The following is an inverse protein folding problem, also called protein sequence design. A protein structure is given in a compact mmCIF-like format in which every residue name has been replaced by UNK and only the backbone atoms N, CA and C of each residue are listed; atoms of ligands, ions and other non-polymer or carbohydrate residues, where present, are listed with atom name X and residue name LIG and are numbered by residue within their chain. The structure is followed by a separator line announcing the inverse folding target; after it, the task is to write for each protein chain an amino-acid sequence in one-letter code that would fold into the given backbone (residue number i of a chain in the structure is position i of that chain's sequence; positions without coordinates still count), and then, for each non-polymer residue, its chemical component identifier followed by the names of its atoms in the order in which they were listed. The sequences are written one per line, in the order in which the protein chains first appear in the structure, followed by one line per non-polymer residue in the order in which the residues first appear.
data_IF_753363904418
#
_entry.id   IF_753363904418
#
_cell.length_a   1.000
_cell.length_b   1.000
_cell.length_c   1.000
_cell.angle_alpha   90.00
_cell.angle_beta   90.00
_cell.angle_gamma   90.00
#
_symmetry.space_group_name_H-M   'P 1'
#
loop_
_entity.id
_entity.type
_entity.pdbx_description
1 polymer ?
#
# COMPACT_ATOMS: atom_id res chain seq x y z
N UNK A 1 8.32 8.64 -19.41
CA UNK A 1 8.94 8.30 -18.33
C UNK A 1 8.59 8.87 -16.98
N UNK A 2 8.38 7.93 -15.84
CA UNK A 2 7.59 8.16 -14.57
C UNK A 2 9.08 8.90 -13.55
N UNK A 3 8.66 10.03 -13.00
CA UNK A 3 9.13 10.26 -11.70
C UNK A 3 7.90 9.72 -10.67
N UNK A 4 8.55 8.87 -9.85
CA UNK A 4 7.33 8.38 -8.87
C UNK A 4 8.09 8.60 -7.19
N UNK A 5 7.72 9.59 -6.43
CA UNK A 5 7.87 9.84 -5.59
C UNK A 5 7.05 9.15 -4.39
N UNK A 6 7.58 8.56 -3.48
CA UNK A 6 7.72 7.70 -2.58
C UNK A 6 8.19 7.42 -1.34
N UNK A 7 7.79 6.26 -0.48
CA UNK A 7 8.52 5.96 0.63
C UNK A 7 8.32 4.54 1.16
N UNK A 8 8.83 3.81 1.77
CA UNK A 8 8.80 2.54 2.27
C UNK A 8 7.75 1.98 2.78
N UNK A 9 6.40 2.27 2.41
CA UNK A 9 5.09 1.47 2.98
C UNK A 9 4.13 0.93 2.33
N UNK A 10 3.29 0.58 2.66
CA UNK A 10 2.42 -0.20 2.25
C UNK A 10 1.42 0.61 0.88
N UNK A 11 1.46 1.69 1.09
CA UNK A 11 0.37 2.58 0.18
C UNK A 11 1.88 3.06 -1.39
N UNK A 12 2.84 3.60 -0.74
CA UNK A 12 4.10 3.50 -1.63
C UNK A 12 4.70 1.87 -2.49
N UNK A 13 4.70 1.03 -2.23
CA UNK A 13 4.61 -0.29 -2.64
C UNK A 13 3.43 -0.80 -3.92
N UNK A 14 2.35 0.10 -3.48
CA UNK A 14 1.38 -0.22 -4.80
C UNK A 14 1.96 0.47 -5.96
N UNK A 15 2.63 1.74 -5.80
CA UNK A 15 2.92 2.36 -7.28
C UNK A 15 4.25 1.86 -7.96
N UNK A 16 5.28 1.29 -6.79
CA UNK A 16 6.73 0.86 -7.49
C UNK A 16 6.05 -0.84 -7.80
N UNK A 17 5.53 -1.51 -7.22
CA UNK A 17 5.20 -2.63 -7.36
C UNK A 17 4.61 -2.85 -9.00
N UNK A 18 3.17 -1.88 -9.35
CA UNK A 18 2.24 -1.83 -10.03
C UNK A 18 3.49 -1.21 -11.55
N UNK A 19 4.74 -0.05 -11.40
CA UNK A 19 5.82 -0.14 -12.44
C UNK A 19 6.61 -0.89 -12.87
N UNK A 20 6.95 -1.66 -11.55
CA UNK A 20 7.58 -2.89 -11.90
C UNK A 20 7.05 -3.78 -12.73
N UNK A 21 5.71 -4.54 -12.59
CA UNK A 21 4.83 -5.46 -13.04
C UNK A 21 4.27 -5.16 -14.32
N UNK A 22 4.21 -3.80 -14.89
CA UNK A 22 4.00 -3.05 -15.96
C UNK A 22 5.30 -3.19 -16.77
N UNK A 23 6.32 -2.96 -16.66
CA UNK A 23 8.17 -3.07 -16.76
C UNK A 23 8.07 -1.00 -17.53
N UNK A 24 7.24 -0.10 -16.53
CA UNK A 24 7.29 0.92 -17.31
C UNK A 24 8.93 1.47 -16.47
N UNK A 25 9.52 2.30 -17.42
CA UNK A 25 10.13 3.05 -16.93
C UNK A 25 10.07 3.92 -16.04
N UNK A 26 10.80 4.06 -14.74
CA UNK A 26 10.35 5.11 -13.79
C UNK A 26 12.10 5.57 -13.38
N UNK A 27 12.39 6.73 -12.56
CA UNK A 27 13.07 7.82 -11.90
C UNK A 27 12.15 7.47 -10.33
N UNK A 28 12.85 6.99 -8.96
CA UNK A 28 12.99 7.09 -7.93
C UNK A 28 13.06 8.58 -7.26
N UNK A 29 12.32 9.36 -6.73
CA UNK A 29 12.22 10.59 -5.72
C UNK A 29 12.07 9.74 -4.25
N UNK A 30 12.79 9.76 -3.44
CA UNK A 30 12.26 9.65 -2.38
C UNK A 30 11.87 10.16 -1.13
N UNK A 31 10.69 10.22 -0.53
CA UNK A 31 9.80 11.19 0.05
C UNK A 31 10.47 11.00 1.40
N UNK A 32 11.17 12.10 2.39
CA UNK A 32 11.60 11.29 4.04
C UNK A 32 10.01 11.95 5.09
N UNK A 33 9.04 11.36 4.72
CA UNK A 33 7.79 11.48 5.70
C UNK A 33 7.59 11.72 7.05
N UNK A 34 9.23 10.90 7.66
CA UNK A 34 9.35 12.06 8.86
C UNK A 34 9.99 12.98 9.55
N UNK A 35 10.63 13.57 8.16
CA UNK A 35 10.88 15.18 8.32
C UNK A 35 10.11 15.88 7.47
N UNK A 36 8.92 15.45 6.81
CA UNK A 36 7.75 16.26 6.74
C UNK A 36 7.65 16.79 5.22
N UNK A 37 8.93 16.22 4.76
CA UNK A 37 9.13 16.18 3.18
C UNK A 37 8.26 16.15 2.27
N UNK A 38 6.59 15.83 2.57
CA UNK A 38 5.30 15.40 1.28
C UNK A 38 4.92 16.56 1.86
N UNK A 39 5.08 17.78 2.99
CA UNK A 39 4.55 18.91 3.40
C UNK A 39 4.80 20.44 2.77
N UNK A 40 6.03 19.75 1.93
CA UNK A 40 7.23 21.10 1.13
C UNK A 40 6.43 21.75 0.20
N UNK A 41 6.10 23.11 -0.13
CA UNK A 41 5.67 23.41 -0.89
C UNK A 41 5.62 22.97 -3.01
N UNK A 42 6.78 22.70 -2.85
CA UNK A 42 7.43 21.41 -4.05
C UNK A 42 6.59 20.36 -3.96
N UNK A 43 6.66 19.61 -3.15
CA UNK A 43 5.49 18.55 -3.15
C UNK A 43 4.05 18.15 -2.70
N UNK A 44 3.60 19.58 -2.73
CA UNK A 44 2.21 20.01 -2.22
C UNK A 44 1.92 20.18 -4.05
N UNK A 45 2.72 20.73 -4.68
CA UNK A 45 2.20 21.15 -6.28
C UNK A 45 2.01 19.72 -6.82
N UNK A 46 2.36 18.93 -6.65
CA UNK A 46 2.76 17.42 -7.27
C UNK A 46 1.38 17.03 -6.40
N UNK A 47 1.39 16.83 -5.70
CA UNK A 47 -0.14 16.17 -4.75
C UNK A 47 -0.22 17.18 -3.50
N UNK A 48 -1.54 17.71 -3.92
CA UNK A 48 -2.19 18.77 -2.52
C UNK A 48 -2.61 17.91 -1.26
N UNK A 49 -2.75 17.01 -0.96
CA UNK A 49 -2.76 16.07 0.11
C UNK A 49 -1.49 16.04 0.92
N UNK A 50 -0.75 16.23 0.31
CA UNK A 50 0.70 16.22 1.10
C UNK A 50 1.27 14.38 1.62
N UNK A 51 0.63 13.37 0.60
CA UNK A 51 0.93 12.11 1.41
C UNK A 51 1.68 11.16 0.19
N UNK A 52 2.13 10.26 -0.01
CA UNK A 52 2.84 9.20 -1.39
C UNK A 52 2.08 8.18 -1.09
N UNK A 53 1.98 7.96 -2.33
CA UNK A 53 2.94 7.78 -3.32
C UNK A 53 2.30 9.20 -4.09
N UNK A 54 3.20 9.83 -4.96
CA UNK A 54 2.61 10.40 -6.49
C UNK A 54 3.68 10.17 -7.36
N UNK A 55 3.11 9.90 -8.82
CA UNK A 55 3.70 10.48 -10.03
C UNK A 55 3.79 11.44 -11.04
N UNK A 56 4.53 11.88 -11.70
CA UNK A 56 4.79 13.05 -12.62
C UNK A 56 4.71 12.04 -14.11
N UNK A 57 4.16 11.91 -14.99
CA UNK A 57 4.37 11.14 -16.46
C UNK A 57 4.94 12.71 -17.15
N UNK A 58 6.39 12.57 -17.33
CA UNK A 58 7.01 13.56 -18.15
C UNK A 58 6.29 13.52 -20.07
N UNK A 59 6.42 12.25 -20.39
CA UNK A 59 5.96 12.28 -21.64
C UNK A 59 4.44 12.88 -21.69
N UNK A 60 3.59 12.88 -20.75
CA UNK A 60 2.44 13.61 -20.75
C UNK A 60 2.59 15.01 -20.08
N UNK A 61 3.64 15.70 -20.92
CA UNK A 61 4.16 17.22 -19.83
C UNK A 61 3.90 17.72 -18.48
N UNK A 62 4.50 16.76 -17.78
CA UNK A 62 4.48 17.07 -16.39
C UNK A 62 3.19 16.44 -15.58
N UNK A 63 2.40 15.77 -16.23
CA UNK A 63 1.32 15.53 -15.61
C UNK A 63 0.96 14.59 -14.44
N UNK A 64 0.86 15.11 -12.94
CA UNK A 64 0.97 15.13 -11.93
C UNK A 64 -0.10 14.17 -11.97
N UNK A 65 -0.32 12.48 -10.95
CA UNK A 65 -1.58 11.75 -10.60
C UNK A 65 -0.80 11.54 -9.15
N UNK A 66 -1.56 12.07 -8.22
CA UNK A 66 -1.78 11.60 -6.72
C UNK A 66 -3.17 10.26 -6.15
N UNK A 67 -3.06 10.13 -5.31
CA UNK A 67 -3.76 8.74 -5.24
C UNK A 67 -3.51 7.49 -5.51
N UNK A 68 -2.97 6.56 -4.36
CA UNK A 68 -2.35 4.83 -5.01
C UNK A 68 -3.64 4.44 -5.94
N UNK A 69 -4.66 4.34 -5.77
CA UNK A 69 -5.47 3.70 -6.56
C UNK A 69 -5.85 4.43 -7.81
N UNK A 70 -5.99 5.53 -8.09
CA UNK A 70 -5.80 6.19 -9.63
C UNK A 70 -4.61 6.10 -9.84
N UNK A 71 -3.56 6.64 -9.32
CA UNK A 71 -2.32 6.07 -10.05
C UNK A 71 -2.18 4.89 -10.40
N UNK A 72 -2.49 4.15 -10.02
CA UNK A 72 -2.42 2.70 -10.43
C UNK A 72 -3.38 2.09 -11.59
N UNK A 73 -4.35 3.04 -11.69
CA UNK A 73 -5.56 3.09 -13.01
C UNK A 73 -4.47 3.86 -14.17
N UNK A 74 -3.92 4.69 -14.08
CA UNK A 74 -3.47 5.60 -14.42
C UNK A 74 -2.33 4.88 -15.52
N UNK A 75 -1.49 4.24 -14.58
CA UNK A 75 -0.51 3.56 -14.89
C UNK A 75 -0.73 1.82 -15.60
N UNK A 76 -2.25 1.40 -15.62
CA UNK A 76 -2.66 0.73 -16.11
C UNK A 76 -3.27 0.69 -17.74
N UNK A 77 -4.00 1.66 -17.26
CA UNK A 77 -4.01 2.36 -19.03
C UNK A 77 -3.09 2.76 -19.64
N UNK A 78 -2.37 3.50 -19.39
CA UNK A 78 -0.80 3.55 -20.34
C UNK A 78 -0.07 2.34 -20.62
N UNK A 79 -0.20 1.35 -19.82
CA UNK A 79 0.86 0.37 -20.21
C UNK A 79 -0.41 -0.61 -20.71
N UNK A 80 -1.91 -0.36 -21.30
CA UNK A 80 -2.52 -1.39 -21.95
C UNK A 80 -2.93 -2.70 -20.69
N UNK A 81 -2.22 -2.98 -19.38
CA UNK A 81 -2.27 -4.41 -18.70
C UNK A 81 -2.50 -4.04 -17.25
N UNK A 82 -2.82 -5.25 -17.05
CA UNK A 82 -3.18 -5.13 -15.74
C UNK A 82 -4.76 -4.57 -15.00
N UNK A 83 -5.36 -4.00 -16.24
CA UNK A 83 -6.71 -3.59 -16.07
C UNK A 83 -7.38 -4.21 -17.51
N UNK A 84 -8.59 -4.97 -17.14
CA UNK A 84 -9.39 -5.34 -18.36
C UNK A 84 -10.00 -4.05 -19.13
N UNK A 85 -10.38 -3.94 -20.69
CA UNK A 85 -11.08 -3.01 -21.16
C UNK A 85 -12.44 -3.33 -21.26
N UNK A 86 -12.67 -4.16 -21.11
CA UNK A 86 -13.83 -4.83 -21.03
C UNK A 86 -14.99 -4.29 -20.04
N UNK A 87 -16.17 -3.91 -19.83
CA UNK A 87 -16.93 -2.99 -19.38
C UNK A 87 -17.10 -3.74 -17.86
N UNK A 88 -17.31 -5.57 -17.81
CA UNK A 88 -17.23 -6.09 -16.83
C UNK A 88 -16.05 -6.61 -15.72
N UNK A 89 -15.40 -6.99 -16.66
CA UNK A 89 -13.80 -6.76 -16.35
C UNK A 89 -13.12 -5.78 -15.65
N UNK A 90 -13.17 -4.51 -16.24
CA UNK A 90 -12.88 -3.13 -15.35
C UNK A 90 -13.76 -3.09 -14.38
N UNK A 91 -15.00 -3.50 -14.09
CA UNK A 91 -15.68 -3.23 -13.19
C UNK A 91 -15.68 -3.89 -11.99
N UNK A 92 -15.17 -5.07 -11.75
CA UNK A 92 -14.37 -6.24 -10.56
C UNK A 92 -13.38 -5.90 -10.78
N UNK A 93 -12.26 -5.24 -11.51
CA UNK A 93 -11.50 -4.89 -10.93
C UNK A 93 -11.39 -3.27 -10.07
N UNK A 94 -11.81 -2.82 -9.98
CA UNK A 94 -12.52 -1.37 -9.66
C UNK A 94 -12.81 -1.26 -8.13
N UNK A 95 -13.75 -2.73 -8.53
CA UNK A 95 -14.43 -2.81 -7.21
C UNK A 95 -13.42 -3.00 -5.76
N UNK A 96 -12.89 -4.13 -6.78
CA UNK A 96 -11.64 -4.90 -5.35
C UNK A 96 -10.54 -3.56 -5.44
N UNK A 97 -10.14 -2.74 -5.93
CA UNK A 97 -9.41 -2.03 -5.73
C UNK A 97 -10.08 -0.87 -5.06
N UNK A 98 -11.20 -0.52 -5.24
CA UNK A 98 -12.03 0.61 -4.19
C UNK A 98 -12.37 -0.46 -2.62
N UNK A 99 -12.39 -1.36 -2.64
CA UNK A 99 -12.21 -2.49 -1.50
C UNK A 99 -11.35 -1.93 -0.82
N UNK A 100 -10.04 -2.28 -1.19
CA UNK A 100 -8.73 -1.18 -0.63
C UNK A 100 -8.94 -0.29 -0.10
N UNK A 101 -8.88 0.42 -0.93
CA UNK A 101 -9.17 2.11 -0.74
C UNK A 101 -9.47 2.64 0.23
N UNK A 102 -10.81 2.06 0.12
CA UNK A 102 -11.91 2.72 1.14
C UNK A 102 -12.11 1.23 2.48
N UNK A 103 -11.69 0.67 2.59
CA UNK A 103 -11.51 -0.40 3.96
C UNK A 103 -9.71 -1.37 4.04
N UNK A 104 -9.18 -1.82 3.43
CA UNK A 104 -8.13 -2.88 4.08
C UNK A 104 -7.13 -1.65 4.14
N UNK A 105 -7.22 -0.66 3.34
CA UNK A 105 -5.80 0.20 4.04
C UNK A 105 -6.11 0.77 4.96
N UNK A 106 -7.09 1.82 4.51
CA UNK A 106 -7.98 3.18 6.29
C UNK A 106 -7.77 1.61 7.31
N UNK A 107 -8.15 0.44 7.38
CA UNK A 107 -8.86 0.21 8.89
C UNK A 107 -7.33 -0.23 9.34
N UNK A 108 -6.40 -1.22 8.43
CA UNK A 108 -5.41 -1.83 8.90
C UNK A 108 -4.23 -0.48 9.19
N UNK A 109 -4.65 0.69 8.44
CA UNK A 109 -3.60 2.20 8.93
C UNK A 109 -3.63 2.13 10.08
N UNK A 110 -5.21 2.05 10.73
CA UNK A 110 -5.83 2.90 12.16
C UNK A 110 -5.57 1.73 13.01
N UNK A 111 -5.25 0.28 12.56
CA UNK A 111 -4.81 -0.78 13.35
C UNK A 111 -3.43 -0.68 13.82
N UNK A 112 -2.19 -0.47 12.67
CA UNK A 112 -1.04 0.00 12.86
C UNK A 112 -1.09 1.74 13.92
N UNK A 113 -1.99 2.10 13.83
CA UNK A 113 -1.61 3.75 14.64
C UNK A 113 -1.72 3.35 16.33
N UNK A 114 -2.98 2.85 16.24
CA UNK A 114 -3.08 2.78 17.66
C UNK A 114 -2.84 1.26 18.62
N UNK A 115 -2.32 0.34 17.65
CA UNK A 115 -1.54 -0.70 18.22
C UNK A 115 0.17 -0.93 17.99
N UNK A 116 0.32 -0.04 17.22
CA UNK A 116 2.10 0.54 17.11
C UNK A 116 2.55 1.28 17.75
N UNK A 117 1.94 2.16 17.02
CA UNK A 117 2.46 3.79 17.03
C UNK A 117 2.30 4.75 18.36
N UNK A 118 0.65 4.80 18.54
CA UNK A 118 0.66 5.58 19.80
C UNK A 118 1.15 4.77 21.24
N UNK A 119 2.18 5.98 21.80
CA UNK A 119 2.63 5.69 23.08
C UNK A 119 1.53 5.12 23.85
N UNK A 120 0.32 5.96 24.21
CA UNK A 120 -0.99 5.02 25.08
C UNK A 120 -1.80 3.86 24.03
N UNK A 121 -1.93 2.86 25.10
CA UNK A 121 -2.66 2.07 24.50
C UNK A 121 -4.26 2.37 24.56
N UNK A 122 -5.06 2.27 23.37
CA UNK A 122 -6.60 2.92 24.09
C UNK A 122 -7.03 1.38 23.62
N UNK A 123 -7.20 0.59 24.16
CA UNK A 123 -7.32 -1.05 23.58
C UNK A 123 -8.91 -1.07 22.79
N UNK A 124 -9.98 0.06 23.35
CA UNK A 124 -11.30 -0.28 22.85
C UNK A 124 -11.21 0.05 20.97
N UNK A 125 -10.18 1.28 20.82
CA UNK A 125 -9.41 1.63 19.32
C UNK A 125 -8.79 -0.09 18.33
N UNK A 126 -7.87 -0.61 19.42
CA UNK A 126 -7.08 -1.65 19.11
C UNK A 126 -8.15 -2.61 18.72
N UNK A 127 -8.87 -3.06 19.36
CA UNK A 127 -10.01 -3.93 19.08
C UNK A 127 -10.47 -3.95 18.32
N UNK A 128 -10.93 -2.79 18.15
CA UNK A 128 -12.20 -2.18 17.06
C UNK A 128 -10.98 -2.47 15.12
N UNK A 129 -10.08 -2.01 15.49
CA UNK A 129 -9.39 -1.39 13.85
C UNK A 129 -9.05 -2.90 13.40
N UNK A 130 -8.99 -3.67 14.77
CA UNK A 130 -7.77 -4.99 14.43
C UNK A 130 -9.17 -5.77 14.21
N UNK A 131 -10.53 -6.13 14.34
CA UNK A 131 -11.28 -7.12 14.32
C UNK A 131 -11.83 -6.51 13.09
N UNK A 132 -12.11 -5.11 12.45
CA UNK A 132 -12.69 -4.73 11.52
C UNK A 132 -11.62 -4.94 10.08
N UNK A 133 -10.18 -5.18 10.67
CA UNK A 133 -9.16 -4.84 9.60
C UNK A 133 -9.20 -6.78 9.54
N UNK A 134 -9.33 -8.02 10.40
CA UNK A 134 -9.51 -9.26 10.37
C UNK A 134 -10.58 -9.52 9.19
N UNK A 135 -11.77 -8.85 9.79
CA UNK A 135 -13.27 -9.44 8.82
C UNK A 135 -13.15 -8.87 7.32
N UNK A 136 -12.31 -7.48 7.35
CA UNK A 136 -12.03 -7.37 5.73
C UNK A 136 -11.05 -8.71 5.05
N UNK A 137 -9.83 -8.52 5.94
CA UNK A 137 -8.84 -10.32 5.18
C UNK A 137 -10.27 -11.31 5.03
N UNK A 138 -10.61 -11.79 6.09
CA UNK A 138 -11.76 -12.75 5.90
C UNK A 138 -12.82 -12.55 4.48
N UNK A 139 -13.07 -11.29 4.24
CA UNK A 139 -13.72 -11.39 2.74
C UNK A 139 -12.93 -11.63 1.37
N UNK A 140 -11.54 -11.66 1.65
CA UNK A 140 -10.77 -11.90 0.64
C UNK A 140 -10.22 -13.19 0.23
N UNK A 141 -10.34 -13.93 1.76
CA UNK A 141 -9.77 -15.10 1.89
C UNK A 141 -11.14 -16.05 1.34
N UNK A 142 -12.50 -15.32 1.10
CA UNK A 142 -13.64 -15.89 0.96
C UNK A 142 -13.62 -16.09 -0.65
N UNK A 143 -13.08 -14.98 -1.20
CA UNK A 143 -13.60 -14.68 -2.48
C UNK A 143 -12.15 -15.46 -3.15
N UNK A 144 -11.06 -15.89 -2.87
CA UNK A 144 -10.02 -16.36 -2.93
C UNK A 144 -10.28 -18.44 -2.90
N UNK A 145 -11.33 -18.66 -2.62
CA UNK A 145 -11.65 -20.07 -2.33
C UNK A 145 -11.96 -20.35 -3.32
N UNK A 146 -12.37 -19.47 -4.55
CA UNK A 146 -12.82 -20.18 -5.75
C UNK A 146 -11.91 -19.29 -6.87
N UNK A 147 -11.01 -18.22 -6.51
CA UNK A 147 -10.53 -17.37 -7.40
C UNK A 147 -9.32 -18.02 -7.27
N UNK A 148 -8.35 -17.30 -8.12
CA UNK A 148 -6.81 -17.70 -8.20
C UNK A 148 -6.24 -16.23 -7.62
N UNK A 149 -7.25 -15.10 -8.44
CA UNK A 149 -6.87 -13.86 -8.08
C UNK A 149 -8.32 -12.77 -7.75
N UNK A 150 -8.24 -11.33 -7.05
CA UNK A 150 -9.58 -10.95 -6.39
C UNK A 150 -10.77 -11.10 -7.86
N UNK A 151 -9.69 -10.21 -8.78
CA UNK A 151 -10.79 -10.31 -10.60
C UNK A 151 -10.98 -10.99 -11.42
N UNK A 152 -10.05 -12.58 -11.18
CA UNK A 152 -10.22 -13.64 -12.46
C UNK A 152 -8.52 -13.72 -12.45
N UNK A 153 -8.21 -12.66 -13.56
CA UNK A 153 -7.11 -12.64 -13.66
C UNK A 153 -5.92 -11.69 -12.83
N UNK A 154 -4.87 -12.02 -12.38
CA UNK A 154 -3.98 -10.81 -11.76
C UNK A 154 -4.03 -9.61 -12.05
N UNK A 155 -4.23 -8.66 -11.80
CA UNK A 155 -4.65 -7.45 -11.86
C UNK A 155 -4.12 -5.94 -10.51
N UNK A 156 -4.12 -4.86 -10.83
CA UNK A 156 -4.44 -3.93 -10.09
C UNK A 156 -4.83 -4.28 -8.67
N UNK A 157 -5.60 -4.45 -9.08
CA UNK A 157 -6.60 -4.86 -7.55
C UNK A 157 -5.94 -5.95 -6.77
N UNK A 158 -5.18 -6.96 -7.04
CA UNK A 158 -4.56 -7.75 -6.51
C UNK A 158 -3.25 -7.08 -5.54
N UNK A 159 -2.45 -6.17 -6.59
CA UNK A 159 -1.46 -5.69 -5.77
C UNK A 159 -1.39 -4.52 -5.18
N UNK A 160 -2.75 -3.90 -5.32
CA UNK A 160 -3.31 -3.02 -3.86
C UNK A 160 -3.81 -3.48 -2.38
N UNK A 161 -4.61 -4.40 -2.67
CA UNK A 161 -4.48 -5.87 -1.29
C UNK A 161 -3.50 -6.02 -1.19
N UNK A 162 -2.68 -6.70 -1.80
CA UNK A 162 -1.78 -7.07 -1.19
C UNK A 162 -0.19 -6.81 -0.09
N UNK A 163 -0.33 -5.69 -0.79
CA UNK A 163 1.11 -4.76 -0.38
C UNK A 163 0.58 -4.08 0.78
N UNK A 164 -0.81 -4.27 1.46
CA UNK A 164 -1.37 -4.48 2.68
C UNK A 164 -1.92 -5.49 3.88
N UNK A 165 -2.43 -6.61 2.90
CA UNK A 165 -2.12 -8.02 3.55
C UNK A 165 -0.84 -8.47 3.87
N UNK A 166 0.20 -8.95 3.16
CA UNK A 166 1.39 -9.35 3.89
C UNK A 166 1.74 -8.37 4.59
N UNK A 167 1.11 -7.28 5.31
CA UNK A 167 1.82 -6.72 6.43
C UNK A 167 0.83 -6.91 7.81
N UNK A 168 -0.18 -8.09 7.76
CA UNK A 168 -0.99 -8.41 8.82
C UNK A 168 -0.57 -8.17 10.20
N UNK A 169 0.33 -9.29 10.24
CA UNK A 169 1.28 -9.26 11.47
C UNK A 169 1.66 -7.67 12.13
N UNK A 170 1.68 -6.63 11.43
CA UNK A 170 2.60 -5.28 12.27
C UNK A 170 1.29 -4.46 12.53
N UNK A 171 0.12 -4.95 11.64
CA UNK A 171 -1.36 -4.29 12.51
C UNK A 171 -1.72 -5.47 13.92
N UNK A 172 -0.66 -6.58 14.16
CA UNK A 172 -1.49 -7.06 15.21
C UNK A 172 -2.56 -8.38 14.70
N UNK A 173 -2.81 -8.48 13.34
CA UNK A 173 -3.83 -9.32 12.95
C UNK A 173 -3.41 -10.45 12.53
N UNK A 174 -4.02 -11.90 12.95
CA UNK A 174 -3.64 -13.04 12.95
C UNK A 174 -3.74 -13.65 11.08
N UNK A 175 -3.52 -14.67 10.26
CA UNK A 175 -4.39 -14.90 9.53
C UNK A 175 -4.35 -16.84 9.43
N UNK A 176 -3.72 -17.34 10.45
CA UNK A 176 -3.87 -18.77 10.52
C UNK A 176 -4.93 -19.50 9.73
N UNK A 177 -5.88 -18.97 10.38
CA UNK A 177 -7.50 -19.32 9.93
C UNK A 177 -8.24 -19.06 8.39
N UNK A 178 -7.01 -18.37 7.73
CA UNK A 178 -7.46 -17.97 6.29
C UNK A 178 -6.25 -18.63 5.36
N UNK A 179 -6.51 -19.65 5.07
CA UNK A 179 -5.61 -20.48 4.10
C UNK A 179 -5.53 -20.34 2.98
N UNK A 180 -6.34 -19.46 1.88
CA UNK A 180 -6.65 -19.00 1.21
C UNK A 180 -5.93 -17.74 0.37
N UNK A 181 -6.17 -16.72 1.35
CA UNK A 181 -5.39 -15.66 1.63
C UNK A 181 -3.75 -15.84 1.84
N UNK A 182 -3.75 -17.06 2.63
CA UNK A 182 -2.07 -17.14 2.69
C UNK A 182 -1.80 -17.85 1.44
N UNK A 183 -2.16 -18.88 0.54
CA UNK A 183 -1.81 -18.91 -0.74
C UNK A 183 -1.69 -17.78 -1.38
N UNK A 184 -2.55 -16.80 -1.55
CA UNK A 184 -2.81 -15.46 -2.44
C UNK A 184 -1.31 -14.66 -2.71
N UNK A 185 -1.41 -14.49 -1.14
CA UNK A 185 -0.13 -13.93 -1.02
C UNK A 185 1.39 -14.26 -1.07
N UNK A 186 1.45 -15.88 -0.54
CA UNK A 186 2.55 -16.18 -1.27
C UNK A 186 2.61 -16.60 -2.93
N UNK A 187 1.29 -16.47 -3.44
CA UNK A 187 1.37 -16.62 -4.88
C UNK A 187 2.28 -15.17 -5.97
N UNK A 188 1.81 -13.83 -5.06
CA UNK A 188 2.11 -12.44 -5.27
C UNK A 188 3.79 -12.65 -5.26
N UNK A 189 3.75 -12.63 -3.57
CA UNK A 189 5.01 -12.60 -2.89
C UNK A 189 6.33 -13.45 -3.97
N UNK A 190 6.20 -14.55 -4.61
CA UNK A 190 7.20 -14.87 -5.55
C UNK A 190 7.28 -14.37 -7.04
N UNK A 191 6.81 -13.29 -6.91
CA UNK A 191 6.57 -12.40 -8.23
C UNK A 191 7.81 -11.85 -8.39
N UNK A 192 9.06 -11.42 -9.54
CA UNK A 192 10.18 -10.89 -9.73
C UNK A 192 9.85 -9.45 -9.35
N UNK A 193 8.75 -8.98 -10.28
CA UNK A 193 8.41 -7.59 -10.16
C UNK A 193 8.14 -7.13 -8.94
N UNK A 194 7.48 -8.29 -8.42
CA UNK A 194 6.91 -7.69 -6.68
C UNK A 194 8.16 -7.44 -5.88
N UNK A 195 8.94 -8.56 -5.72
CA UNK A 195 10.15 -8.44 -4.81
C UNK A 195 11.11 -7.41 -5.05
N UNK A 196 11.15 -6.83 -6.91
CA UNK A 196 12.05 -5.85 -6.86
C UNK A 196 11.06 -4.37 -6.46
N UNK A 197 9.62 -4.54 -6.58
CA UNK A 197 9.20 -3.41 -6.20
C UNK A 197 8.82 -2.87 -4.75
N UNK A 198 8.97 -3.82 -4.12
CA UNK A 198 8.97 -4.26 -2.88
C UNK A 198 10.34 -3.50 -2.24
N UNK A 199 11.44 -3.43 -3.16
CA UNK A 199 12.41 -2.66 -2.42
C UNK A 199 12.76 -0.93 -2.74
N UNK A 200 11.54 -0.86 -2.92
CA UNK A 200 12.05 0.71 -3.20
C UNK A 200 11.00 1.67 -2.57
N UNK A 201 11.77 2.69 -1.80
CA UNK A 201 12.72 3.17 -2.01
C UNK A 201 13.99 2.67 -1.75
N UNK A 202 14.02 1.64 -0.65
CA UNK A 202 15.04 1.33 -0.01
C UNK A 202 14.07 -0.34 0.37
N UNK A 203 14.97 -1.26 0.59
CA UNK A 203 14.82 -2.34 1.28
C UNK A 203 14.31 -2.36 2.95
N UNK A 204 13.05 -2.54 3.48
CA UNK A 204 12.67 -2.44 5.05
C UNK A 204 12.57 -3.95 5.28
N UNK A 205 12.44 -5.03 4.09
CA UNK A 205 11.99 -6.58 4.78
C UNK A 205 12.62 -7.24 6.01
N UNK A 206 14.05 -6.49 6.42
CA UNK A 206 14.32 -7.01 7.95
C UNK A 206 13.87 -5.96 8.99
N UNK A 207 12.85 -5.18 8.94
CA UNK A 207 12.24 -4.16 9.98
C UNK A 207 10.79 -5.33 10.52
N UNK A 208 10.06 -6.28 9.43
CA UNK A 208 8.90 -7.32 9.62
C UNK A 208 9.54 -8.08 10.30
N UNK A 209 10.77 -8.70 10.34
CA UNK A 209 11.29 -9.83 11.25
C UNK A 209 11.28 -9.63 12.94
N UNK A 210 11.11 -8.41 13.30
CA UNK A 210 11.12 -8.16 14.61
C UNK A 210 12.40 -7.81 15.13
N UNK A 211 12.55 -7.55 16.47
CA UNK A 211 13.98 -7.04 17.18
C UNK A 211 13.95 -5.25 16.85
N UNK A 212 15.13 -4.42 17.37
CA UNK A 212 15.41 -3.24 17.76
C UNK A 212 14.98 -2.07 16.46
N UNK A 213 15.13 -2.76 15.62
CA UNK A 213 14.88 -2.11 14.19
C UNK A 213 13.47 -1.59 13.98
N UNK A 214 12.35 -2.82 14.06
CA UNK A 214 11.06 -2.49 14.12
C UNK A 214 10.62 -1.61 15.10
N UNK A 215 11.28 -1.87 16.81
CA UNK A 215 10.77 -0.42 17.41
C UNK A 215 10.80 0.70 17.05
N UNK A 216 12.35 0.62 16.71
CA UNK A 216 12.70 2.13 16.00
C UNK A 216 12.13 2.54 14.94
N UNK A 217 11.55 1.79 13.53
CA UNK A 217 10.86 2.28 12.76
C UNK A 217 9.44 2.69 13.47
N UNK A 218 8.56 1.90 14.26
CA UNK A 218 7.52 2.57 15.07
C UNK A 218 7.65 3.44 15.59
N UNK A 219 8.46 3.71 16.37
CA UNK A 219 8.80 5.19 17.14
C UNK A 219 8.75 6.30 15.88
N UNK A 220 9.90 6.26 14.80
CA UNK A 220 9.73 6.96 14.16
C UNK A 220 8.30 7.38 13.43
N UNK A 221 7.64 6.23 13.36
CA UNK A 221 6.21 6.43 12.38
C UNK A 221 5.23 7.27 13.12
N UNK A 222 5.45 7.28 14.60
CA UNK A 222 4.68 7.99 16.02
C UNK A 222 4.64 9.33 15.50
N UNK A 223 6.05 10.19 14.96
CA UNK A 223 6.12 11.35 14.67
C UNK A 223 5.26 12.11 13.57
N UNK A 224 5.26 10.86 12.56
CA UNK A 224 4.14 11.38 11.59
C UNK A 224 2.59 11.25 11.50
N UNK A 225 2.37 10.46 12.90
CA UNK A 225 1.04 10.42 13.32
C UNK A 225 0.41 11.83 13.92
N UNK A 226 1.67 11.70 15.12
CA UNK A 226 1.25 13.26 16.13
C UNK A 226 1.59 14.72 15.43
N UNK A 227 1.53 14.69 14.35
CA UNK A 227 2.15 15.95 13.91
C UNK A 227 3.48 16.40 14.97
N UNK A 228 4.78 15.62 14.60
CA UNK A 228 5.75 16.42 14.89
C UNK A 228 5.74 17.01 16.15
N UNK A 229 4.77 17.49 17.10
CA UNK A 229 4.84 17.69 18.83
C UNK A 229 5.29 16.85 19.40
N UNK A 230 6.48 16.65 19.35
CA UNK A 230 7.17 16.71 20.79
C UNK A 230 7.03 18.08 21.81
N UNK A 231 5.63 17.61 22.33
CA UNK A 231 5.73 18.77 23.59
C UNK A 231 5.99 18.16 24.90
N UNK A 232 7.18 18.93 25.01
CA UNK A 232 8.08 18.35 26.87
C UNK A 232 6.72 17.86 27.61
#
# INVERSE_FOLDING_TARGET
MIDLYTAPTPNGWKASVTLEELGLPYEVHPVNITAGEQKTPAFLAINPNGRIPAIVDRDEGGFAVFESGALMIYLAEKAGALLPSDRKGRSTVIQWLMFQMGGVGPMMGQANVFFRYMPEKIQVAIDRYQTESKRLLGVLNSRLADHEFLAGDYSIADIANFCWARTHRWSGVEIDDLPHLQRWIDAIEARPAVDRGLKVPVDISALFKGGDGAERFAANARTIVTGGENKP
#
